data_IF_146152591535
#
_entry.id   IF_146152591535
#
_cell.length_a   1.000
_cell.length_b   1.000
_cell.length_c   1.000
_cell.angle_alpha   90.00
_cell.angle_beta   90.00
_cell.angle_gamma   90.00
#
_symmetry.space_group_name_H-M   'P 1'
#
loop_
_entity.id
_entity.type
_entity.pdbx_description
1 polymer ?
#
# COMPACT_ATOMS: atom_id res chain seq x y z
N UNK A 1 4.71 -39.29 -35.76
CA UNK A 1 6.67 -39.61 -36.26
C UNK A 1 7.52 -38.94 -35.55
N UNK A 2 8.71 -39.44 -34.69
CA UNK A 2 9.18 -38.52 -34.36
C UNK A 2 10.96 -38.84 -35.55
N UNK A 3 11.70 -38.03 -35.25
CA UNK A 3 12.89 -38.34 -35.23
C UNK A 3 13.43 -37.18 -33.89
N UNK A 4 14.12 -37.55 -33.16
CA UNK A 4 15.34 -38.33 -32.65
C UNK A 4 16.36 -38.02 -33.62
N UNK A 5 17.33 -36.85 -32.98
CA UNK A 5 18.91 -36.91 -32.85
C UNK A 5 19.81 -36.67 -31.45
N UNK A 6 19.63 -36.94 -30.12
CA UNK A 6 21.18 -37.33 -30.32
C UNK A 6 21.89 -36.47 -30.46
N UNK A 7 23.48 -36.05 -29.90
CA UNK A 7 23.92 -36.83 -28.19
C UNK A 7 24.43 -35.42 -28.05
N UNK A 8 24.88 -34.83 -26.20
CA UNK A 8 26.63 -34.73 -25.75
C UNK A 8 26.28 -34.48 -24.45
N UNK A 9 25.94 -35.72 -23.42
CA UNK A 9 26.85 -35.78 -22.16
C UNK A 9 27.70 -35.12 -22.05
N UNK A 10 28.32 -34.39 -21.02
CA UNK A 10 29.49 -34.47 -20.70
C UNK A 10 29.49 -33.85 -19.23
N UNK A 11 29.82 -34.98 -18.43
CA UNK A 11 30.26 -35.03 -17.21
C UNK A 11 32.04 -34.68 -16.65
N UNK A 12 32.06 -34.25 -15.82
CA UNK A 12 32.94 -33.79 -15.31
C UNK A 12 32.41 -33.61 -13.51
N UNK A 13 32.77 -34.42 -12.51
CA UNK A 13 34.21 -34.24 -11.55
C UNK A 13 33.88 -33.73 -10.76
N UNK A 14 34.28 -34.40 -9.47
CA UNK A 14 34.65 -34.78 -8.12
C UNK A 14 35.91 -33.31 -7.74
N UNK A 15 35.16 -32.62 -7.03
CA UNK A 15 36.32 -31.59 -5.69
C UNK A 15 35.58 -31.35 -4.88
N UNK A 16 35.88 -31.68 -3.93
CA UNK A 16 37.36 -31.81 -2.52
C UNK A 16 37.32 -30.98 -1.64
N UNK A 17 36.70 -30.78 -0.70
CA UNK A 17 37.21 -30.30 0.44
C UNK A 17 36.26 -30.41 2.08
N UNK A 18 36.56 -31.48 2.90
CA UNK A 18 36.10 -31.80 3.71
C UNK A 18 37.48 -30.87 5.34
N UNK A 19 37.01 -30.71 5.95
CA UNK A 19 37.69 -30.30 7.48
C UNK A 19 38.59 -29.17 7.50
N UNK A 20 38.00 -28.06 7.65
CA UNK A 20 38.86 -26.84 8.32
C UNK A 20 37.94 -26.26 9.90
N UNK A 21 38.14 -26.89 10.89
CA UNK A 21 37.50 -26.06 12.09
C UNK A 21 39.24 -25.47 12.67
N UNK A 22 38.83 -24.20 12.32
CA UNK A 22 39.90 -22.92 13.07
C UNK A 22 39.26 -21.68 13.03
N UNK A 23 38.99 -21.60 14.69
CA UNK A 23 39.19 -20.25 15.05
C UNK A 23 38.18 -19.37 14.85
N UNK A 24 37.13 -18.97 15.98
CA UNK A 24 36.55 -17.51 16.29
C UNK A 24 37.79 -16.72 16.35
N UNK A 25 37.76 -15.80 15.23
CA UNK A 25 38.30 -14.44 15.98
C UNK A 25 36.75 -13.31 15.98
N UNK A 26 36.03 -12.82 17.21
CA UNK A 26 34.97 -12.48 17.41
C UNK A 26 35.70 -10.81 17.25
N UNK A 27 35.67 -10.25 16.16
CA UNK A 27 35.66 -8.80 15.64
C UNK A 27 34.33 -8.34 16.19
N UNK A 28 34.14 -7.97 16.91
CA UNK A 28 32.81 -7.17 17.27
C UNK A 28 33.45 -6.04 16.80
N UNK A 29 33.19 -5.59 15.21
CA UNK A 29 33.22 -4.37 14.53
C UNK A 29 32.10 -3.86 14.70
N UNK A 30 32.21 -2.31 15.34
CA UNK A 30 31.09 -1.59 16.06
C UNK A 30 30.28 -1.37 14.53
N UNK A 31 28.98 -2.36 14.77
CA UNK A 31 27.60 -1.88 14.17
C UNK A 31 27.31 -0.35 13.99
N UNK A 32 28.26 0.22 13.72
CA UNK A 32 27.64 1.94 12.93
C UNK A 32 26.37 1.77 12.36
N UNK A 33 25.52 2.62 13.51
CA UNK A 33 24.08 2.28 13.50
C UNK A 33 23.93 3.66 12.17
N UNK A 34 23.72 3.66 11.19
CA UNK A 34 23.61 4.59 9.86
C UNK A 34 22.04 5.14 10.60
N UNK A 35 22.50 6.44 11.47
CA UNK A 35 21.36 7.13 11.50
C UNK A 35 20.89 7.90 10.32
N UNK A 36 19.48 6.86 9.97
CA UNK A 36 18.63 7.22 8.97
C UNK A 36 18.37 8.70 8.73
N UNK A 37 19.58 9.58 8.20
CA UNK A 37 19.82 10.77 7.95
C UNK A 37 18.17 11.34 6.93
N UNK A 38 17.28 12.13 7.51
CA UNK A 38 16.19 12.38 7.22
C UNK A 38 15.70 11.68 5.74
N UNK A 39 16.05 9.97 6.09
CA UNK A 39 15.98 9.17 4.78
C UNK A 39 14.79 9.27 3.61
N UNK A 40 15.03 9.01 2.59
CA UNK A 40 14.49 8.59 1.60
C UNK A 40 13.06 8.08 1.81
N UNK A 41 11.88 8.93 2.00
CA UNK A 41 10.56 8.18 1.74
C UNK A 41 10.83 7.30 0.99
N UNK A 42 9.72 6.45 1.74
CA UNK A 42 9.36 4.78 1.36
C UNK A 42 8.97 4.64 0.72
N UNK A 43 9.05 3.89 -0.56
CA UNK A 43 7.65 3.66 -1.85
C UNK A 43 6.82 2.66 -1.15
N UNK A 44 6.56 2.33 -0.53
CA UNK A 44 5.33 1.46 0.55
C UNK A 44 5.66 1.27 2.27
N UNK A 45 5.00 1.36 2.98
CA UNK A 45 5.20 1.39 4.58
C UNK A 45 4.70 -0.01 5.13
N UNK A 46 5.69 -0.71 5.63
CA UNK A 46 5.97 -2.14 6.05
C UNK A 46 5.43 -2.10 7.75
N UNK A 47 5.11 -3.14 8.36
CA UNK A 47 4.67 -2.90 9.60
C UNK A 47 6.07 -2.96 10.50
N UNK A 48 7.43 -2.87 10.10
CA UNK A 48 8.84 -2.88 11.24
C UNK A 48 8.85 -0.97 11.05
N UNK A 49 8.32 -0.19 10.21
CA UNK A 49 8.76 0.76 9.54
C UNK A 49 8.94 2.14 10.77
N UNK A 50 9.73 2.46 10.81
CA UNK A 50 9.77 3.60 12.38
C UNK A 50 8.89 4.85 11.76
N UNK A 51 8.62 4.98 10.99
CA UNK A 51 8.15 6.50 10.13
C UNK A 51 6.25 6.46 10.00
N UNK A 52 6.01 7.06 11.12
CA UNK A 52 4.21 7.74 10.86
C UNK A 52 4.08 7.32 9.89
N UNK A 53 2.91 7.11 10.17
CA UNK A 53 1.60 6.60 8.74
C UNK A 53 1.35 7.97 8.23
N UNK A 54 0.86 8.78 8.65
CA UNK A 54 0.60 10.45 7.97
C UNK A 54 1.32 11.09 7.86
N UNK A 55 2.67 11.24 8.90
CA UNK A 55 3.68 11.89 8.17
C UNK A 55 4.28 10.86 6.88
N UNK A 56 4.35 9.88 6.99
CA UNK A 56 4.84 9.14 5.71
C UNK A 56 3.75 9.14 3.75
N UNK A 57 2.65 9.13 4.55
CA UNK A 57 1.37 9.36 3.28
C UNK A 57 1.75 11.25 3.12
N UNK A 58 1.66 12.38 4.00
CA UNK A 58 2.20 13.66 3.52
C UNK A 58 3.15 13.77 2.64
N UNK A 59 4.40 13.19 3.33
CA UNK A 59 5.57 13.04 2.53
C UNK A 59 5.66 12.55 0.75
N UNK A 60 4.63 11.31 0.94
CA UNK A 60 4.56 10.66 -0.58
C UNK A 60 3.50 11.61 -1.57
N UNK A 61 2.84 12.39 -0.85
CA UNK A 61 1.94 13.14 -1.73
C UNK A 61 3.00 14.64 -2.30
N UNK A 62 3.33 14.99 -0.99
CA UNK A 62 4.46 16.35 -1.37
C UNK A 62 5.89 16.26 -2.13
N UNK A 63 6.13 14.68 -2.79
CA UNK A 63 7.12 14.34 -2.79
C UNK A 63 8.49 14.59 -2.31
N UNK A 64 8.34 15.09 -1.42
CA UNK A 64 9.74 14.96 -0.59
C UNK A 64 9.34 15.10 1.02
N UNK A 65 9.92 14.67 2.12
CA UNK A 65 10.07 14.22 3.31
C UNK A 65 9.34 15.83 3.78
N UNK A 66 8.62 15.52 4.41
CA UNK A 66 7.62 16.44 5.29
C UNK A 66 8.31 16.00 7.25
N UNK A 67 8.37 17.35 7.92
CA UNK A 67 8.12 16.99 9.43
C UNK A 67 6.89 16.65 10.30
N UNK A 68 7.31 15.82 11.16
CA UNK A 68 6.62 14.98 11.93
C UNK A 68 5.09 15.65 12.39
N UNK A 69 5.73 16.73 12.97
CA UNK A 69 4.69 17.91 13.60
C UNK A 69 3.95 18.67 12.47
N UNK A 70 4.17 18.70 10.90
CA UNK A 70 3.95 19.54 9.77
C UNK A 70 1.99 19.52 10.28
N UNK A 71 1.48 20.67 9.10
CA UNK A 71 0.12 20.36 9.26
C UNK A 71 -1.12 19.45 8.46
N UNK A 72 -0.08 19.06 7.40
CA UNK A 72 -0.42 17.87 6.25
C UNK A 72 0.10 16.39 6.75
N UNK A 73 0.62 16.42 8.12
CA UNK A 73 0.66 15.12 8.42
C UNK A 73 0.18 14.84 9.58
N UNK A 74 -0.35 15.94 10.45
CA UNK A 74 -1.68 16.05 10.97
C UNK A 74 -3.07 15.88 10.60
N UNK A 75 -3.19 16.59 9.36
CA UNK A 75 -4.38 16.04 8.40
C UNK A 75 -4.39 14.88 8.30
N UNK A 76 -3.47 14.11 7.67
CA UNK A 76 -3.30 12.63 7.02
C UNK A 76 -3.19 11.86 8.25
N UNK A 77 -3.46 11.92 9.64
CA UNK A 77 -3.23 11.20 10.65
C UNK A 77 -5.09 11.12 10.61
N UNK A 78 -5.44 12.97 10.75
CA UNK A 78 -7.26 12.68 11.69
C UNK A 78 -8.17 12.12 10.23
N UNK A 79 -7.13 12.05 8.77
CA UNK A 79 -8.42 11.22 7.73
C UNK A 79 -7.94 9.38 7.81
N UNK A 80 -6.67 9.30 8.29
CA UNK A 80 -7.15 7.85 8.93
C UNK A 80 -7.07 7.61 9.82
N UNK A 81 -7.16 8.05 10.97
CA UNK A 81 -8.07 8.30 12.19
C UNK A 81 -9.92 7.91 12.27
N UNK A 82 -10.21 8.88 11.15
CA UNK A 82 -11.98 8.69 10.62
C UNK A 82 -11.91 7.33 10.25
N UNK A 83 -11.33 7.04 9.02
CA UNK A 83 -11.28 5.77 8.09
C UNK A 83 -11.13 4.38 8.75
N UNK A 84 -10.35 4.31 10.29
CA UNK A 84 -10.24 2.96 10.34
C UNK A 84 -11.01 2.42 11.39
N UNK A 85 -12.64 3.63 11.63
CA UNK A 85 -13.99 2.98 12.12
C UNK A 85 -14.57 2.25 11.36
N UNK A 86 -14.34 2.66 9.81
CA UNK A 86 -15.40 2.22 8.59
C UNK A 86 -14.73 1.13 7.73
N UNK A 87 -13.53 0.93 8.00
CA UNK A 87 -12.89 -0.11 7.11
C UNK A 87 -11.88 -1.28 8.13
N UNK A 88 -11.74 -2.15 7.63
CA UNK A 88 -11.46 -3.74 8.04
C UNK A 88 -10.04 -3.59 8.60
N UNK A 89 -8.99 -2.75 7.73
CA UNK A 89 -7.37 -2.96 7.53
C UNK A 89 -7.19 -1.67 8.28
N UNK A 90 -6.11 -1.71 8.66
CA UNK A 90 -5.41 -1.19 9.85
C UNK A 90 -4.48 0.53 8.83
N UNK A 91 -5.05 1.68 9.84
CA UNK A 91 -4.28 2.74 8.90
C UNK A 91 -3.34 2.83 8.41
N UNK A 92 -2.02 1.97 8.56
CA UNK A 92 -1.00 2.10 7.23
C UNK A 92 -1.51 0.96 6.14
N UNK A 93 -2.33 0.01 5.93
CA UNK A 93 -2.68 -0.84 5.44
C UNK A 93 -3.24 0.35 4.18
N UNK A 94 -4.61 1.19 4.69
CA UNK A 94 -5.45 2.31 4.49
C UNK A 94 -4.28 3.07 3.90
N UNK A 95 -3.46 3.73 4.08
CA UNK A 95 -2.40 4.90 3.57
C UNK A 95 -1.68 4.27 2.12
N UNK A 96 -1.06 2.93 2.04
CA UNK A 96 -0.27 2.23 1.58
C UNK A 96 -1.50 1.91 0.19
N UNK A 97 -2.55 1.39 0.45
CA UNK A 97 -3.22 1.32 -0.97
C UNK A 97 -4.11 2.76 -1.26
N UNK A 98 -4.19 3.67 -0.57
CA UNK A 98 -4.30 5.13 -1.28
C UNK A 98 -3.21 5.44 -2.08
N UNK A 99 -2.01 5.24 -1.55
CA UNK A 99 -0.63 5.66 -2.64
C UNK A 99 -1.20 4.55 -3.68
N UNK A 100 -0.91 3.76 -3.56
CA UNK A 100 -1.38 2.89 -4.95
C UNK A 100 -2.56 3.17 -5.96
N UNK A 101 -3.58 3.70 -5.44
CA UNK A 101 -4.45 4.18 -5.79
C UNK A 101 -4.47 5.45 -6.54
N UNK A 102 -3.82 6.83 -5.78
CA UNK A 102 -3.59 7.64 -6.78
C UNK A 102 -2.34 7.52 -7.43
N UNK A 103 -1.04 6.54 -7.43
CA UNK A 103 -0.46 6.02 -8.31
C UNK A 103 -1.44 6.19 -9.95
N UNK A 104 -2.07 5.01 -9.71
CA UNK A 104 -2.73 4.29 -10.71
C UNK A 104 -3.95 5.87 -11.58
N UNK A 105 -4.36 6.50 -10.75
CA UNK A 105 -5.23 7.69 -11.12
C UNK A 105 -4.35 8.96 -12.04
N UNK A 106 -2.92 8.85 -11.07
CA UNK A 106 -2.54 9.57 -11.56
C UNK A 106 -1.52 9.45 -13.44
N UNK A 107 -1.32 7.92 -13.08
CA UNK A 107 -0.72 7.26 -14.71
C UNK A 107 -2.20 7.59 -15.20
N UNK A 108 -3.32 7.24 -15.30
CA UNK A 108 -4.70 7.48 -15.80
C UNK A 108 -4.72 9.13 -16.31
N UNK A 109 -3.82 10.21 -16.28
CA UNK A 109 -4.31 11.29 -15.86
C UNK A 109 -5.18 11.36 -15.50
N UNK A 110 -5.50 11.23 -14.46
CA UNK A 110 -6.93 11.44 -13.39
C UNK A 110 -6.15 11.60 -11.91
N UNK A 111 -5.20 12.89 -11.32
CA UNK A 111 -4.25 12.90 -10.52
C UNK A 111 -5.37 13.29 -9.45
N UNK A 112 -5.43 13.14 -7.93
CA UNK A 112 -6.01 13.06 -7.19
C UNK A 112 -5.19 13.05 -5.93
N UNK A 113 -5.93 14.10 -4.86
CA UNK A 113 -5.16 14.39 -3.48
C UNK A 113 -5.30 12.94 -2.55
N UNK A 114 -4.29 12.31 -2.07
CA UNK A 114 -4.64 11.46 -0.81
C UNK A 114 -5.29 11.62 0.20
N UNK A 115 -5.49 12.56 0.80
CA UNK A 115 -6.86 13.12 1.62
C UNK A 115 -7.92 12.74 0.94
N UNK A 116 -8.17 13.57 -0.14
CA UNK A 116 -9.14 13.22 -0.91
C UNK A 116 -9.86 12.00 -0.59
N UNK A 117 -9.48 10.91 -1.31
CA UNK A 117 -9.73 10.11 -1.82
C UNK A 117 -9.93 9.27 -0.11
N UNK A 118 -8.92 9.50 0.92
CA UNK A 118 -9.25 8.61 2.14
C UNK A 118 -10.74 8.97 2.26
N UNK A 119 -11.26 10.59 2.32
CA UNK A 119 -12.36 11.32 3.08
C UNK A 119 -13.69 10.60 2.06
N UNK A 120 -13.14 10.75 1.01
CA UNK A 120 -14.46 10.25 -0.71
C UNK A 120 -15.06 8.69 -0.22
N UNK A 121 -13.69 8.12 0.09
CA UNK A 121 -13.99 6.11 0.17
C UNK A 121 -15.02 6.24 1.91
N UNK A 122 -14.03 7.19 2.71
CA UNK A 122 -15.02 6.72 4.26
C UNK A 122 -16.55 7.56 4.34
N UNK A 123 -16.40 8.13 3.15
CA UNK A 123 -17.90 8.86 3.38
C UNK A 123 -19.14 7.80 2.56
N UNK A 124 -18.10 6.85 1.72
CA UNK A 124 -18.98 5.93 0.82
C UNK A 124 -19.35 4.58 2.22
N UNK A 125 -18.12 4.51 2.96
CA UNK A 125 -18.17 3.33 3.69
C UNK A 125 -18.70 3.74 5.11
N UNK A 126 -19.49 4.99 5.39
CA UNK A 126 -20.23 5.44 6.57
C UNK A 126 -21.88 5.17 5.94
N UNK A 127 -22.06 5.26 4.54
CA UNK A 127 -23.12 4.84 4.40
C UNK A 127 -23.29 3.19 4.06
N UNK A 128 -22.63 2.37 4.21
CA UNK A 128 -22.59 1.10 3.89
C UNK A 128 -23.01 -0.18 5.31
N UNK A 129 -23.14 -1.00 5.12
CA UNK A 129 -23.27 -2.08 6.22
C UNK A 129 -22.02 -2.42 6.91
N UNK A 130 -21.82 -2.32 7.92
CA UNK A 130 -20.66 -2.47 8.54
C UNK A 130 -19.72 -1.69 8.21
N UNK A 131 -18.35 -2.79 8.34
CA UNK A 131 -17.08 -2.45 7.89
C UNK A 131 -16.77 -2.97 6.53
N UNK A 132 -16.33 -2.02 5.71
CA UNK A 132 -15.77 -2.38 4.46
C UNK A 132 -14.20 -2.88 4.37
N UNK A 133 -14.19 -3.33 2.98
CA UNK A 133 -12.61 -3.80 2.85
C UNK A 133 -12.10 -2.19 2.01
N UNK A 134 -10.97 -1.42 2.31
CA UNK A 134 -10.47 -0.18 1.77
C UNK A 134 -9.94 -0.69 0.25
N UNK A 135 -9.09 -1.83 0.44
CA UNK A 135 -8.75 -2.23 -0.88
C UNK A 135 -9.54 -2.65 -1.73
N UNK A 136 -11.00 -3.46 -1.64
CA UNK A 136 -12.01 -3.62 -2.34
C UNK A 136 -12.34 -2.65 -3.12
N UNK A 137 -13.05 -1.16 -2.43
CA UNK A 137 -13.56 -0.19 -3.11
C UNK A 137 -11.98 0.80 -3.23
N UNK A 138 -11.03 0.71 -2.95
CA UNK A 138 -10.02 1.53 -3.73
C UNK A 138 -10.40 0.61 -5.53
N UNK A 139 -10.39 -0.04 -5.56
CA UNK A 139 -10.46 -1.10 -7.08
C UNK A 139 -11.84 -0.43 -7.83
N UNK A 140 -12.59 -0.75 -7.06
CA UNK A 140 -14.19 -0.74 -7.46
C UNK A 140 -13.92 0.76 -7.69
N UNK A 141 -13.57 2.30 -7.42
CA UNK A 141 -13.18 3.51 -7.72
C UNK A 141 -12.37 3.60 -8.67
N UNK A 142 -11.47 3.31 -8.66
CA UNK A 142 -10.34 2.93 -10.02
C UNK A 142 -11.31 2.23 -11.34
N UNK A 143 -11.57 1.07 -10.99
CA UNK A 143 -12.46 0.88 -12.26
C UNK A 143 -13.56 2.13 -12.67
N UNK A 144 -14.02 2.72 -12.09
CA UNK A 144 -15.46 3.73 -12.66
C UNK A 144 -13.98 4.89 -13.00
N UNK A 145 -13.29 5.50 -12.58
CA UNK A 145 -12.55 6.61 -12.94
C UNK A 145 -11.85 5.99 -14.17
N UNK A 146 -11.19 5.03 -14.44
CA UNK A 146 -11.01 4.20 -15.59
C UNK A 146 -11.58 3.84 -16.60
N UNK A 147 -12.96 4.12 -16.31
CA UNK A 147 -14.06 3.76 -17.36
C UNK A 147 -14.44 5.46 -17.89
N UNK A 148 -14.10 6.62 -17.12
CA UNK A 148 -14.47 7.65 -17.86
C UNK A 148 -14.84 8.60 -16.63
N UNK A 149 -16.01 7.97 -15.77
CA UNK A 149 -16.32 8.82 -14.68
C UNK A 149 -15.64 9.78 -14.08
N UNK A 150 -16.44 10.99 -13.85
CA UNK A 150 -15.95 11.99 -12.95
C UNK A 150 -15.54 11.36 -11.55
N UNK A 151 -15.12 11.83 -10.31
CA UNK A 151 -14.92 11.93 -9.12
C UNK A 151 -16.45 11.49 -8.34
N UNK A 152 -17.35 12.77 -8.34
CA UNK A 152 -18.70 12.77 -8.33
C UNK A 152 -19.21 11.31 -8.79
N UNK A 153 -19.57 11.33 -9.88
CA UNK A 153 -20.24 10.15 -10.40
C UNK A 153 -19.54 8.53 -10.07
N UNK A 154 -18.49 8.23 -9.93
CA UNK A 154 -18.22 7.49 -9.62
C UNK A 154 -17.92 7.45 -8.32
N UNK A 155 -17.93 8.06 -6.63
CA UNK A 155 -18.40 8.19 -5.43
C UNK A 155 -19.67 8.01 -5.08
N UNK A 156 -20.79 8.67 -6.30
CA UNK A 156 -22.16 8.21 -5.96
C UNK A 156 -22.27 6.70 -6.52
N UNK A 157 -21.52 6.12 -7.71
CA UNK A 157 -21.88 4.77 -7.69
C UNK A 157 -21.39 4.08 -6.82
N UNK A 158 -20.69 4.40 -6.24
CA UNK A 158 -20.04 3.28 -5.06
C UNK A 158 -20.95 3.82 -3.77
N UNK A 159 -21.31 4.93 -3.58
CA UNK A 159 -22.52 4.96 -2.49
C UNK A 159 -24.02 4.08 -2.70
N UNK A 160 -23.98 4.00 -3.89
CA UNK A 160 -25.15 2.88 -4.26
C UNK A 160 -24.90 1.59 -4.14
N UNK A 161 -24.08 1.28 -4.47
CA UNK A 161 -23.33 0.22 -4.81
C UNK A 161 -23.20 -0.69 -3.00
N UNK A 162 -22.77 0.30 -1.85
CA UNK A 162 -22.29 0.13 -0.73
C UNK A 162 -23.33 -0.05 -0.09
N UNK A 163 -24.33 1.10 -0.25
CA UNK A 163 -25.78 1.55 0.31
C UNK A 163 -26.74 0.04 0.31
N UNK A 164 -26.78 0.01 -0.83
CA UNK A 164 -27.45 -1.41 -0.95
C UNK A 164 -28.07 -2.50 -0.45
N UNK A 165 -26.35 -2.90 -0.17
CA UNK A 165 -25.59 -4.25 1.26
C UNK A 165 -26.15 -3.45 1.82
N UNK A 166 -26.58 -2.58 2.75
CA UNK A 166 -27.93 -2.40 3.79
C UNK A 166 -28.97 -2.83 3.82
N UNK A 167 -29.72 -2.98 3.02
CA UNK A 167 -31.21 -3.30 2.32
C UNK A 167 -31.40 -4.05 2.02
N UNK A 168 -30.56 -5.42 1.36
CA UNK A 168 -30.95 -6.73 0.68
C UNK A 168 -30.79 -7.92 1.96
N UNK A 169 -30.33 -7.09 3.74
CA UNK A 169 -30.63 -7.97 4.99
C UNK A 169 -31.88 -7.77 5.88
N UNK A 170 -32.77 -6.64 5.31
CA UNK A 170 -34.16 -6.15 6.56
C UNK A 170 -35.10 -7.18 5.87
N UNK A 171 -35.03 -8.16 5.35
CA UNK A 171 -36.73 -9.36 5.06
C UNK A 171 -36.37 -10.02 6.52
N UNK A 172 -37.76 -9.96 7.11
CA UNK A 172 -37.72 -10.45 8.25
C UNK A 172 -37.98 -12.22 8.03
#
# INVERSE_FOLDING_TARGET
MRPLLSLAMLALALGGCGGGDEAETKSEDQAVVATQSDAEIPAWLSPTDPMDTGRWLASREAGRPVPNDDAASAQMRRSLGRAQSFFIEDPRMIANRTVQLGQMLGEAGQKEGYQALIEGLTRVAQGAKGRQLYGEMCQHYYNNRHRGDDRATALAQLTERYGSQREGEAKP
#
